data_IF_118986237438
#
_entry.id   IF_118986237438
#
_cell.length_a   1.000
_cell.length_b   1.000
_cell.length_c   1.000
_cell.angle_alpha   90.00
_cell.angle_beta   90.00
_cell.angle_gamma   90.00
#
_symmetry.space_group_name_H-M   'P 1'
#
loop_
_entity.id
_entity.type
_entity.pdbx_description
1 polymer ?
#
# COMPACT_ATOMS: atom_id res chain seq x y z
N UNK A 1 34.68 -66.61 -24.45
CA UNK A 1 34.26 -65.78 -24.86
C UNK A 1 33.47 -64.53 -24.43
N UNK A 2 33.75 -63.90 -23.28
CA UNK A 2 32.79 -63.54 -22.65
C UNK A 2 32.98 -61.78 -23.03
N UNK A 3 32.20 -61.27 -24.23
CA UNK A 3 32.19 -59.69 -24.25
C UNK A 3 31.07 -59.32 -23.00
N UNK A 4 31.66 -58.18 -22.25
CA UNK A 4 31.10 -57.21 -21.00
C UNK A 4 30.38 -56.42 -21.59
N UNK A 5 29.05 -56.33 -22.66
CA UNK A 5 28.44 -55.09 -22.43
C UNK A 5 27.87 -53.64 -21.33
N UNK A 6 29.34 -52.48 -21.62
CA UNK A 6 28.94 -51.66 -20.60
C UNK A 6 27.81 -50.69 -20.76
N UNK A 7 27.13 -50.43 -20.32
CA UNK A 7 25.87 -49.75 -20.37
C UNK A 7 26.50 -48.00 -20.04
N UNK A 8 26.74 -47.34 -20.82
CA UNK A 8 27.06 -46.05 -20.02
C UNK A 8 25.67 -45.22 -19.32
N UNK A 9 25.53 -45.12 -18.66
CA UNK A 9 24.37 -44.19 -18.02
C UNK A 9 24.37 -42.82 -18.26
N UNK A 10 24.27 -42.05 -19.85
CA UNK A 10 24.49 -40.65 -19.44
C UNK A 10 23.04 -40.11 -18.70
N UNK A 11 23.68 -39.49 -17.36
CA UNK A 11 22.50 -38.28 -16.64
C UNK A 11 22.57 -37.49 -17.34
N UNK A 12 21.18 -37.16 -18.16
CA UNK A 12 21.02 -35.41 -18.04
C UNK A 12 20.25 -35.21 -17.20
N UNK A 13 21.25 -34.20 -16.88
CA UNK A 13 20.87 -33.25 -15.72
C UNK A 13 19.85 -32.05 -16.27
N UNK A 14 18.61 -32.49 -15.99
CA UNK A 14 17.47 -31.58 -16.22
C UNK A 14 17.76 -30.41 -15.91
N UNK A 15 18.15 -29.53 -16.17
CA UNK A 15 18.34 -27.93 -15.37
C UNK A 15 16.58 -27.60 -15.50
N UNK A 16 16.30 -27.63 -14.71
CA UNK A 16 14.97 -26.54 -13.94
C UNK A 16 15.14 -25.09 -13.93
N UNK A 17 14.98 -24.62 -15.42
CA UNK A 17 15.66 -23.57 -15.00
C UNK A 17 13.85 -23.16 -14.29
N UNK A 18 13.76 -22.44 -12.88
CA UNK A 18 12.28 -22.19 -12.33
C UNK A 18 12.91 -20.94 -13.55
N UNK A 19 11.90 -20.65 -14.40
CA UNK A 19 10.86 -19.25 -15.02
C UNK A 19 10.42 -19.04 -13.49
N UNK A 20 11.28 -17.95 -12.76
CA UNK A 20 9.74 -17.16 -12.12
C UNK A 20 9.20 -16.38 -13.05
N UNK A 21 8.54 -16.37 -12.82
CA UNK A 21 7.13 -15.72 -13.61
C UNK A 21 8.04 -14.05 -13.03
N UNK A 22 8.00 -13.47 -13.74
CA UNK A 22 8.74 -12.13 -13.31
C UNK A 22 7.19 -11.27 -13.45
N UNK A 23 6.43 -11.47 -11.95
CA UNK A 23 6.49 -10.25 -11.94
C UNK A 23 6.28 -8.61 -11.87
N UNK A 24 6.51 -7.95 -12.86
CA UNK A 24 7.18 -6.84 -12.63
C UNK A 24 6.81 -5.94 -11.66
N UNK A 25 7.81 -4.96 -10.97
CA UNK A 25 6.93 -4.22 -10.02
C UNK A 25 6.45 -3.35 -10.37
N UNK A 26 5.47 -3.25 -9.46
CA UNK A 26 3.98 -2.44 -9.90
C UNK A 26 4.73 -0.95 -10.26
N UNK A 27 3.81 -0.33 -11.71
CA UNK A 27 3.71 0.82 -11.29
C UNK A 27 3.06 1.53 -11.01
N UNK A 28 3.25 2.94 -10.58
CA UNK A 28 2.43 3.90 -9.82
C UNK A 28 2.73 5.42 -10.26
N UNK A 29 2.00 5.88 -10.58
CA UNK A 29 2.20 6.95 -11.16
C UNK A 29 3.33 7.45 -12.17
N UNK A 30 3.56 6.11 -13.19
CA UNK A 30 4.36 6.05 -14.18
C UNK A 30 5.41 5.35 -13.80
N UNK A 31 6.31 5.07 -12.62
CA UNK A 31 7.33 4.97 -12.18
C UNK A 31 6.92 3.57 -11.54
N UNK A 32 7.98 2.69 -11.89
CA UNK A 32 8.15 0.93 -11.05
C UNK A 32 8.30 1.30 -9.73
N UNK A 33 7.93 0.75 -8.76
CA UNK A 33 8.10 0.68 -7.46
C UNK A 33 8.84 -0.65 -6.56
N UNK A 34 9.54 -0.24 -6.41
CA UNK A 34 10.89 -1.65 -5.53
C UNK A 34 10.33 -1.85 -4.51
N UNK A 35 10.60 -3.54 -4.41
CA UNK A 35 10.19 -3.74 -2.75
C UNK A 35 11.34 -3.63 -2.21
N UNK A 36 12.64 -3.39 -2.81
CA UNK A 36 14.16 -3.10 -1.81
C UNK A 36 14.24 -1.53 -1.57
N UNK A 37 12.71 -0.63 -2.19
CA UNK A 37 12.79 0.63 -1.25
C UNK A 37 12.15 0.71 -0.30
N UNK A 38 12.13 1.71 0.55
CA UNK A 38 11.16 1.92 1.39
C UNK A 38 10.02 3.01 0.83
N UNK A 39 9.34 2.63 2.13
CA UNK A 39 7.51 3.61 1.30
C UNK A 39 7.59 5.22 0.62
N UNK A 40 8.69 5.99 1.87
CA UNK A 40 9.06 7.36 1.22
C UNK A 40 9.86 7.18 -0.32
N UNK A 41 10.53 6.43 -0.09
CA UNK A 41 11.60 6.11 -1.59
C UNK A 41 11.39 6.03 -3.11
N UNK A 42 10.16 5.31 -2.79
CA UNK A 42 9.08 5.03 -3.80
C UNK A 42 8.06 5.79 -3.73
N UNK A 43 7.37 6.38 -2.92
CA UNK A 43 6.40 7.41 -3.24
C UNK A 43 6.65 8.62 -4.02
N UNK A 44 7.96 8.77 -3.53
CA UNK A 44 8.83 10.45 -4.37
C UNK A 44 8.89 10.40 -5.64
N UNK A 45 8.75 9.45 -5.92
CA UNK A 45 9.36 8.90 -7.41
C UNK A 45 7.84 8.90 -8.33
N UNK A 46 6.63 8.75 -7.40
CA UNK A 46 5.17 8.39 -7.85
C UNK A 46 4.71 9.83 -8.47
N UNK A 47 4.44 10.23 -9.78
CA UNK A 47 3.69 11.71 -10.39
C UNK A 47 2.23 11.93 -9.56
N UNK A 48 1.16 10.91 -9.13
CA UNK A 48 0.53 10.39 -8.80
C UNK A 48 0.01 10.92 -7.35
N UNK A 49 0.97 11.11 -6.44
CA UNK A 49 1.64 11.19 -4.83
C UNK A 49 2.21 12.21 -4.52
N UNK A 50 2.20 13.46 -5.82
CA UNK A 50 3.13 14.17 -5.23
C UNK A 50 2.76 15.52 -3.85
N UNK A 51 1.40 15.64 -3.93
CA UNK A 51 0.63 15.99 -2.90
C UNK A 51 0.56 15.40 -1.63
N UNK A 52 0.57 14.00 -1.59
CA UNK A 52 0.83 13.41 -0.43
C UNK A 52 1.95 13.30 0.39
N UNK A 53 3.18 13.50 -0.75
CA UNK A 53 4.52 13.47 -0.42
C UNK A 53 5.10 14.81 0.13
N UNK A 54 4.14 16.23 -0.03
CA UNK A 54 4.56 17.21 0.49
C UNK A 54 3.71 17.55 1.55
N UNK A 55 2.33 16.97 1.70
CA UNK A 55 1.80 17.19 2.95
C UNK A 55 2.98 16.04 4.24
N UNK A 56 3.22 14.73 3.64
CA UNK A 56 4.14 13.99 4.99
C UNK A 56 5.20 15.10 5.11
N UNK A 57 5.97 15.32 4.08
CA UNK A 57 7.35 16.92 4.71
C UNK A 57 6.61 17.88 5.40
N UNK A 58 5.55 18.36 5.14
CA UNK A 58 4.99 19.44 6.16
C UNK A 58 4.38 19.21 7.51
N UNK A 59 4.11 17.78 7.54
CA UNK A 59 3.58 17.47 8.97
C UNK A 59 5.13 16.14 9.44
N UNK A 60 6.25 16.67 9.16
CA UNK A 60 7.31 16.00 9.63
C UNK A 60 6.98 14.74 9.99
N UNK A 61 6.46 13.35 9.09
CA UNK A 61 6.30 12.23 9.11
C UNK A 61 7.06 11.47 8.22
N UNK A 62 8.01 12.05 7.80
CA UNK A 62 9.13 10.68 6.45
C UNK A 62 9.90 10.40 7.26
N UNK A 63 10.40 10.96 8.26
CA UNK A 63 11.48 10.27 8.96
C UNK A 63 11.29 8.53 9.66
N UNK A 64 9.76 8.75 10.12
CA UNK A 64 8.44 7.46 11.02
C UNK A 64 8.48 6.61 9.72
N UNK A 65 8.06 7.54 8.53
CA UNK A 65 7.37 5.98 7.21
C UNK A 65 8.74 5.84 6.76
N UNK A 66 10.01 6.40 6.75
CA UNK A 66 11.44 5.65 6.23
C UNK A 66 11.76 4.60 7.45
N UNK A 67 10.91 4.45 8.92
CA UNK A 67 11.36 3.90 9.55
C UNK A 67 11.22 2.60 9.43
N UNK A 68 11.80 1.38 10.33
CA UNK A 68 11.65 -0.17 9.97
C UNK A 68 10.16 -0.94 10.05
N UNK A 69 9.17 -0.25 10.11
CA UNK A 69 7.97 -0.80 9.74
C UNK A 69 7.78 -1.64 10.46
N UNK A 70 6.93 -2.54 10.29
CA UNK A 70 6.00 -2.89 9.09
C UNK A 70 4.94 -1.86 9.19
N UNK A 71 4.15 -1.11 7.76
CA UNK A 71 3.63 -0.31 7.63
C UNK A 71 2.86 -1.26 7.00
N UNK A 72 1.28 -0.63 6.86
CA UNK A 72 0.17 -0.43 5.62
C UNK A 72 -0.24 0.50 5.31
N UNK A 73 0.45 1.29 4.51
CA UNK A 73 -0.49 3.04 3.85
C UNK A 73 -1.42 2.70 2.63
N UNK A 74 -2.53 3.43 3.52
CA UNK A 74 -3.58 3.24 1.89
C UNK A 74 -2.99 5.18 1.46
N UNK A 75 -2.68 5.19 0.28
CA UNK A 75 -1.98 6.46 -0.41
C UNK A 75 -2.64 7.29 -0.82
N UNK A 76 -3.45 7.80 -1.02
CA UNK A 76 -4.51 8.55 -1.98
C UNK A 76 -3.57 9.69 -2.59
N UNK A 77 -4.03 9.53 -4.13
CA UNK A 77 -3.50 9.70 -5.25
C UNK A 77 -4.02 11.80 -5.37
N UNK A 78 -2.72 12.57 -6.18
CA UNK A 78 -3.75 13.57 -6.37
C UNK A 78 -4.98 13.80 -6.40
N UNK A 79 -5.69 12.84 -7.15
CA UNK A 79 -7.11 13.15 -7.71
C UNK A 79 -7.91 13.12 -6.30
N UNK A 80 -7.51 12.48 -5.37
CA UNK A 80 -7.73 11.92 -4.18
C UNK A 80 -8.28 13.24 -3.59
N UNK A 81 -6.73 13.89 -3.58
CA UNK A 81 -6.71 14.90 -2.67
C UNK A 81 -7.68 16.43 -3.34
N UNK A 82 -8.65 15.82 -4.81
CA UNK A 82 -8.99 17.11 -5.48
C UNK A 82 -10.42 17.13 -5.21
N UNK A 83 -10.88 15.71 -4.77
CA UNK A 83 -12.17 15.82 -4.31
C UNK A 83 -12.40 16.53 -3.23
N UNK A 84 -11.36 16.83 -2.65
CA UNK A 84 -11.94 17.99 -0.88
C UNK A 84 -12.03 18.98 -1.51
N UNK A 85 -13.03 19.51 -0.39
CA UNK A 85 -13.63 21.22 -0.50
C UNK A 85 -12.57 21.69 -1.01
N UNK A 86 -12.41 23.10 -2.00
CA UNK A 86 -11.52 23.82 -2.21
C UNK A 86 -11.06 24.48 -0.88
N UNK A 87 -9.48 24.21 -0.93
CA UNK A 87 -8.83 25.12 0.03
C UNK A 87 -8.65 24.59 0.92
N UNK A 88 -9.61 23.07 1.11
CA UNK A 88 -8.68 22.16 2.42
C UNK A 88 -7.88 21.62 1.98
N UNK A 89 -6.85 21.45 1.28
CA UNK A 89 -5.43 20.94 1.36
C UNK A 89 -4.58 22.02 1.44
N UNK A 90 -4.83 22.89 0.79
CA UNK A 90 -4.00 24.57 1.14
C UNK A 90 -3.96 24.62 2.79
N UNK A 91 -5.30 24.56 3.22
CA UNK A 91 -5.40 25.16 4.59
C UNK A 91 -4.63 23.51 5.75
N UNK A 92 -4.60 22.86 5.17
CA UNK A 92 -4.44 21.88 6.18
C UNK A 92 -2.83 21.99 6.08
N UNK A 93 -1.94 22.16 5.20
CA UNK A 93 -0.76 22.28 4.47
C UNK A 93 -0.16 23.40 5.71
N UNK A 94 -1.18 24.54 5.62
CA UNK A 94 -0.17 25.65 6.25
C UNK A 94 0.38 24.81 8.05
N UNK A 95 1.23 26.00 7.82
CA UNK A 95 2.01 25.45 9.86
C UNK A 95 1.22 25.44 11.22
N UNK A 96 0.35 25.74 11.44
CA UNK A 96 -0.87 26.30 12.14
C UNK A 96 -2.12 24.90 11.98
N UNK A 97 -1.83 24.61 10.99
CA UNK A 97 -2.74 22.92 10.82
C UNK A 97 -1.68 21.96 11.10
N UNK A 98 -0.71 21.56 11.24
CA UNK A 98 0.17 20.79 11.21
C UNK A 98 -0.15 19.57 12.17
N UNK A 99 -1.02 20.14 13.03
CA UNK A 99 -1.34 19.00 14.00
C UNK A 99 -2.49 18.39 13.53
N UNK A 100 -3.57 18.72 12.35
CA UNK A 100 -4.76 17.74 11.75
C UNK A 100 -3.99 17.20 10.60
N UNK A 101 -2.97 17.99 10.42
CA UNK A 101 -2.56 17.36 9.22
C UNK A 101 -1.70 15.77 9.56
N UNK A 102 -1.18 16.37 10.90
CA UNK A 102 -0.50 14.59 11.00
C UNK A 102 -2.05 13.44 11.93
N UNK A 103 -2.72 14.14 12.22
CA UNK A 103 -4.10 13.19 12.07
C UNK A 103 -4.47 12.22 11.20
N UNK A 104 -4.72 13.32 9.53
CA UNK A 104 -5.30 12.56 8.67
C UNK A 104 -4.43 11.90 8.15
N UNK A 105 -2.52 12.39 8.46
CA UNK A 105 -1.91 11.45 7.22
C UNK A 105 -1.34 10.36 8.20
N UNK A 106 -1.66 10.08 9.67
CA UNK A 106 -1.54 8.84 10.51
C UNK A 106 -2.90 8.06 10.98
N UNK A 107 -3.78 8.80 10.31
CA UNK A 107 -5.57 7.83 9.75
C UNK A 107 -5.02 7.13 9.06
N UNK A 108 -4.42 7.23 7.56
CA UNK A 108 -4.03 6.91 6.12
C UNK A 108 -2.79 5.33 6.70
N UNK A 109 -2.32 5.00 7.85
CA UNK A 109 -1.74 4.27 8.27
C UNK A 109 -1.70 3.46 9.09
N UNK A 110 -1.50 2.10 8.73
CA UNK A 110 -1.78 0.95 9.79
C UNK A 110 -0.38 0.06 10.17
N UNK A 111 -0.27 -0.06 10.97
CA UNK A 111 0.85 -0.93 11.86
C UNK A 111 0.45 -2.28 11.32
N UNK A 112 1.46 -2.73 10.90
CA UNK A 112 1.99 -4.03 10.11
C UNK A 112 1.34 -4.14 8.89
N UNK A 113 2.21 -5.19 8.07
CA UNK A 113 2.30 -5.18 6.35
C UNK A 113 0.73 -6.50 6.70
N UNK A 114 -0.35 -5.64 5.89
CA UNK A 114 -1.44 -6.14 5.84
C UNK A 114 -1.55 -6.07 4.29
N UNK A 115 -1.58 -7.39 3.13
CA UNK A 115 -1.89 -7.76 1.65
C UNK A 115 -3.51 -7.82 1.63
N UNK A 116 -3.80 -7.58 0.34
CA UNK A 116 -5.15 -7.98 -0.14
C UNK A 116 -5.68 -9.51 0.59
N UNK A 117 -4.87 -9.81 0.57
CA UNK A 117 -5.08 -11.40 1.06
C UNK A 117 -5.88 -11.68 2.37
N UNK A 118 -4.58 -11.03 3.09
CA UNK A 118 -4.55 -10.42 4.32
C UNK A 118 -6.09 -9.80 4.61
N UNK A 119 -6.52 -8.85 3.66
CA UNK A 119 -7.53 -7.82 4.39
C UNK A 119 -9.09 -8.76 3.47
N UNK A 120 -8.91 -9.50 2.97
CA UNK A 120 -10.22 -10.40 2.33
C UNK A 120 -10.38 -11.54 3.46
N UNK A 121 -9.23 -12.27 4.02
CA UNK A 121 -9.47 -12.83 5.16
C UNK A 121 -10.22 -12.47 6.24
N UNK A 122 -9.73 -10.89 6.80
CA UNK A 122 -10.24 -10.58 7.77
C UNK A 122 -11.61 -9.92 7.49
N UNK A 123 -11.55 -9.47 6.08
CA UNK A 123 -13.68 -9.23 6.11
C UNK A 123 -14.59 -10.19 5.45
N UNK A 124 -13.99 -12.03 5.61
CA UNK A 124 -14.51 -12.94 5.58
C UNK A 124 -14.98 -13.09 7.10
N UNK A 125 -14.20 -13.24 7.78
CA UNK A 125 -14.13 -13.69 8.84
C UNK A 125 -14.73 -13.00 10.21
N UNK A 126 -15.29 -11.27 9.53
CA UNK A 126 -16.51 -10.40 10.36
C UNK A 126 -17.19 -9.93 9.77
N UNK A 127 -18.23 -11.25 8.99
CA UNK A 127 -19.19 -11.14 8.45
C UNK A 127 -19.45 -9.91 7.07
N UNK A 128 -18.13 -9.98 6.21
CA UNK A 128 -18.34 -8.69 5.08
C UNK A 128 -17.68 -6.85 5.42
N UNK A 129 -17.37 -6.85 6.51
CA UNK A 129 -16.92 -5.67 7.33
C UNK A 129 -15.60 -5.63 8.55
N UNK A 130 -14.58 -5.77 7.93
CA UNK A 130 -13.07 -6.03 8.81
C UNK A 130 -12.57 -4.58 9.72
N UNK A 131 -12.92 -4.37 10.50
CA UNK A 131 -12.04 -3.67 11.38
C UNK A 131 -10.18 -2.75 11.52
N UNK A 132 -9.91 -2.75 10.67
CA UNK A 132 -8.58 -1.56 11.66
C UNK A 132 -8.39 -0.76 12.28
N UNK A 133 -7.26 -0.61 13.27
CA UNK A 133 -6.98 0.17 14.29
C UNK A 133 -5.77 1.24 13.23
N UNK A 134 -5.74 2.62 13.12
CA UNK A 134 -5.00 3.28 12.58
C UNK A 134 -3.73 3.72 13.48
N UNK A 135 -2.99 4.04 12.74
CA UNK A 135 -1.80 4.76 13.60
C UNK A 135 -1.96 6.02 14.61
N UNK A 136 -3.09 6.87 13.86
CA UNK A 136 -3.73 7.74 14.62
C UNK A 136 -4.69 7.04 15.70
N UNK A 137 -5.32 6.09 15.95
CA UNK A 137 -5.74 5.18 17.27
C UNK A 137 -7.04 5.12 16.17
N UNK A 138 -7.94 5.90 15.33
CA UNK A 138 -8.89 6.15 14.73
C UNK A 138 -9.23 4.27 14.11
N UNK A 139 -10.52 4.31 13.72
CA UNK A 139 -10.85 3.24 13.32
C UNK A 139 -11.32 3.49 11.43
N UNK A 140 -10.81 2.28 10.77
CA UNK A 140 -11.10 2.63 9.27
C UNK A 140 -11.47 0.90 8.87
N UNK A 141 -12.58 1.17 8.34
CA UNK A 141 -13.42 -0.43 8.06
C UNK A 141 -13.50 -0.41 6.46
N UNK A 142 -12.60 -1.97 6.32
CA UNK A 142 -12.39 -2.29 4.97
C UNK A 142 -13.72 -3.55 4.74
N UNK A 143 -14.23 -3.07 3.17
CA UNK A 143 -15.34 -4.25 2.72
C UNK A 143 -15.18 -4.09 1.52
N UNK A 144 -15.83 -5.01 0.74
CA UNK A 144 -16.01 -5.48 -0.69
C UNK A 144 -17.02 -4.79 -1.56
N UNK A 145 -16.72 -4.10 -2.39
CA UNK A 145 -17.35 -3.05 -3.02
C UNK A 145 -17.40 -4.18 -4.14
N UNK A 146 -18.98 -4.47 -4.99
CA UNK A 146 -19.29 -5.33 -6.07
C UNK A 146 -18.86 -6.76 -5.95
N UNK A 147 -18.26 -7.43 -4.34
CA UNK A 147 -17.80 -8.39 -4.21
C UNK A 147 -16.33 -8.49 -4.63
N UNK A 148 -15.73 -7.58 -5.51
CA UNK A 148 -14.32 -7.43 -5.65
C UNK A 148 -13.39 -6.76 -5.44
N UNK A 149 -13.92 -5.49 -5.03
CA UNK A 149 -12.79 -4.42 -4.75
C UNK A 149 -12.79 -4.23 -3.49
N UNK A 150 -11.86 -4.28 -3.40
CA UNK A 150 -11.82 -3.45 -1.74
C UNK A 150 -11.66 -1.95 -1.55
N UNK A 151 -12.83 -1.86 -0.35
CA UNK A 151 -13.43 -0.52 -0.16
C UNK A 151 -13.28 -0.03 1.14
N UNK A 152 -12.34 1.09 1.56
CA UNK A 152 -12.13 1.61 2.85
C UNK A 152 -13.70 2.49 3.45
N UNK A 153 -13.78 2.40 4.18
CA UNK A 153 -15.14 3.25 4.97
C UNK A 153 -14.29 4.02 6.38
N UNK A 154 -14.69 5.08 6.56
CA UNK A 154 -13.98 5.98 7.66
C UNK A 154 -14.72 6.45 8.79
N UNK A 155 -14.72 6.86 9.54
CA UNK A 155 -15.46 7.51 11.20
C UNK A 155 -16.12 8.54 10.34
N UNK A 156 -16.33 9.28 9.74
CA UNK A 156 -17.15 9.99 8.51
C UNK A 156 -18.51 9.76 7.77
N UNK A 157 -17.79 8.11 7.44
CA UNK A 157 -18.65 7.74 6.54
C UNK A 157 -18.58 7.88 5.47
N UNK A 158 -16.99 8.46 4.39
CA UNK A 158 -16.69 9.10 3.79
C UNK A 158 -15.90 7.34 3.21
N UNK A 159 -16.37 7.17 1.81
CA UNK A 159 -15.71 5.78 0.95
C UNK A 159 -14.79 6.34 0.42
N UNK A 160 -13.76 5.41 0.82
CA UNK A 160 -12.20 5.06 -0.77
C UNK A 160 -12.15 4.08 -0.92
N UNK A 161 -11.90 3.71 -2.76
CA UNK A 161 -11.47 2.77 -3.64
C UNK A 161 -10.48 2.46 -3.37
N UNK A 162 -9.96 1.29 -3.25
CA UNK A 162 -8.50 0.52 -3.98
C UNK A 162 -8.32 0.33 -5.28
N UNK A 163 -7.43 1.19 -5.52
CA UNK A 163 -7.24 1.27 -6.99
C UNK A 163 -5.79 0.17 -7.90
N UNK A 164 -5.10 0.51 -6.95
CA UNK A 164 -3.40 -0.24 -7.00
C UNK A 164 -3.52 -0.86 -5.70
N UNK A 165 -3.37 -2.50 -5.49
CA UNK A 165 -3.16 -2.71 -4.52
C UNK A 165 -1.87 -4.18 -4.38
N UNK A 166 -1.17 -4.22 -3.33
CA UNK A 166 -0.33 -4.92 -3.14
C UNK A 166 0.95 -4.19 -3.97
N UNK A 167 1.17 -3.14 -3.09
CA UNK A 167 2.60 -2.49 -3.90
C UNK A 167 3.80 -2.27 -2.53
N UNK A 168 3.79 -3.51 -2.43
CA UNK A 168 5.17 -4.17 -1.41
C UNK A 168 6.55 -3.35 -1.15
N UNK A 169 6.99 -2.52 -0.13
CA UNK A 169 8.26 -2.28 0.09
C UNK A 169 8.83 -3.26 1.34
N UNK A 170 10.03 -2.45 1.35
CA UNK A 170 11.23 -3.12 2.20
C UNK A 170 10.78 -2.95 3.49
N UNK A 171 9.88 -2.14 3.98
CA UNK A 171 9.30 -2.11 5.33
C UNK A 171 7.54 -1.27 5.43
N UNK A 172 7.14 -2.00 4.50
CA UNK A 172 5.10 -2.27 4.36
C UNK A 172 5.20 -2.51 3.08
N UNK A 173 3.47 -2.26 3.44
CA UNK A 173 2.53 -2.26 1.68
C UNK A 173 1.94 -0.68 1.76
N UNK A 174 1.95 -0.34 0.53
CA UNK A 174 1.26 0.42 -0.11
C UNK A 174 0.07 0.16 -0.89
N UNK A 175 -1.51 0.31 -0.33
CA UNK A 175 -2.65 0.67 -1.39
C UNK A 175 -3.33 1.39 -1.74
N UNK A 176 -3.22 2.42 -2.67
CA UNK A 176 -3.31 3.54 -3.60
C UNK A 176 -4.98 3.47 -3.51
N UNK A 177 -5.28 4.23 -3.37
CA UNK A 177 -7.00 4.94 -3.20
C UNK A 177 -7.35 5.96 -3.74
N UNK A 178 -8.61 6.21 -4.25
CA UNK A 178 -9.39 6.81 -5.01
C UNK A 178 -9.55 8.40 -4.14
N UNK A 179 -9.95 8.04 -2.91
CA UNK A 179 -10.68 9.52 -1.92
C UNK A 179 -9.80 9.21 -0.72
N UNK A 180 -9.71 10.38 -0.46
CA UNK A 180 -8.55 11.00 1.08
C UNK A 180 -9.79 10.47 2.13
N UNK A 181 -9.30 9.24 3.34
CA UNK A 181 -10.53 9.29 4.31
C UNK A 181 -10.51 10.25 5.39
N UNK A 182 -10.83 10.40 6.44
CA UNK A 182 -10.96 11.58 7.10
C UNK A 182 -11.48 10.92 8.67
N UNK A 183 -10.61 11.07 9.76
CA UNK A 183 -10.40 10.86 11.10
C UNK A 183 -12.07 11.59 11.20
N UNK A 184 -12.76 11.61 12.74
CA UNK A 184 -13.40 12.22 13.56
C UNK A 184 -12.70 13.32 13.89
#
# INVERSE_FOLDING_TARGET
MNRRLILTFALLALAITSAGAGMGNPVVGGKQMYPTKNIIENAVHSADHTTLVAALKAAGLVETLEGPGPFTVFAPTNGAFDKLPTGTVDTLLKPENKAALTKVLTYHVVSGRISTSDLLKKIKQSNGSAELTTVEGGKLWVTLHDGKHIMLKDEKGGTALVTIANVFQSNGVIHVIDTVVMPN
#
